data_IF_126130793179
#
_entry.id   IF_126130793179
#
_cell.length_a   1.000
_cell.length_b   1.000
_cell.length_c   1.000
_cell.angle_alpha   90.00
_cell.angle_beta   90.00
_cell.angle_gamma   90.00
#
_symmetry.space_group_name_H-M   'P 1'
#
loop_
_entity.id
_entity.type
_entity.pdbx_description
1 polymer ?
#
# COMPACT_ATOMS: atom_id res chain seq x y z
N UNK A 1 -0.12 -2.60 -15.34
CA UNK A 1 -0.08 -3.48 -14.38
C UNK A 1 0.16 -5.22 -14.54
N UNK A 2 -0.42 -5.48 -14.74
CA UNK A 2 -0.84 -7.30 -15.04
C UNK A 2 0.70 -7.67 -15.38
N UNK A 3 1.24 -6.74 -16.73
CA UNK A 3 1.88 -7.15 -17.41
C UNK A 3 3.74 -7.05 -17.08
N UNK A 4 3.63 -5.84 -16.31
CA UNK A 4 4.67 -5.55 -15.52
C UNK A 4 5.29 -6.67 -13.85
N UNK A 5 3.81 -7.18 -13.75
CA UNK A 5 3.92 -7.92 -12.31
C UNK A 5 4.17 -9.33 -12.60
N UNK A 6 4.09 -9.72 -14.10
CA UNK A 6 4.29 -11.27 -14.30
C UNK A 6 5.32 -11.94 -13.71
N UNK A 7 7.15 -11.00 -13.95
CA UNK A 7 8.37 -11.88 -13.49
C UNK A 7 8.31 -11.37 -11.97
N UNK A 8 7.56 -10.59 -11.27
CA UNK A 8 8.24 -9.83 -9.85
C UNK A 8 7.49 -10.80 -8.63
N UNK A 9 6.57 -11.73 -8.76
CA UNK A 9 6.75 -12.54 -7.37
C UNK A 9 5.46 -11.67 -6.72
N UNK A 10 5.62 -10.25 -7.46
CA UNK A 10 4.10 -9.72 -6.68
C UNK A 10 2.89 -10.07 -7.64
N UNK A 11 1.56 -10.42 -6.23
CA UNK A 11 0.43 -10.61 -6.51
C UNK A 11 -0.27 -8.95 -7.55
N UNK A 12 -0.63 -9.45 -8.63
CA UNK A 12 -0.94 -8.68 -9.36
C UNK A 12 -2.33 -8.00 -9.20
N UNK A 13 -3.20 -8.52 -8.45
CA UNK A 13 -4.31 -8.26 -7.97
C UNK A 13 -4.09 -6.85 -6.58
N UNK A 14 -3.07 -7.25 -5.55
CA UNK A 14 -2.34 -6.53 -4.67
C UNK A 14 -1.81 -5.23 -5.52
N UNK A 15 -1.46 -5.16 -6.33
CA UNK A 15 -0.74 -3.82 -7.04
C UNK A 15 -2.09 -3.37 -7.84
N UNK A 16 -2.79 -4.05 -8.48
CA UNK A 16 -4.25 -3.39 -8.55
C UNK A 16 -5.09 -2.35 -8.20
N UNK A 17 -5.36 -2.96 -6.73
CA UNK A 17 -6.23 -2.96 -5.48
C UNK A 17 -5.27 -1.53 -5.37
N UNK A 18 -4.42 -1.65 -4.53
CA UNK A 18 -3.36 -0.49 -4.45
C UNK A 18 -3.55 0.76 -5.19
N UNK A 19 -3.52 0.75 -6.36
CA UNK A 19 -3.85 1.86 -7.36
C UNK A 19 -4.94 2.31 -7.53
N UNK A 20 -5.81 1.62 -7.00
CA UNK A 20 -7.45 1.77 -7.24
C UNK A 20 -7.60 2.58 -5.91
N UNK A 21 -6.80 2.26 -4.66
CA UNK A 21 -6.51 3.26 -3.40
C UNK A 21 -6.48 4.52 -3.38
N UNK A 22 -5.19 4.13 -4.18
CA UNK A 22 -4.14 5.68 -3.94
C UNK A 22 -4.74 6.97 -4.67
N UNK A 23 -5.27 5.86 -6.17
CA UNK A 23 -5.10 7.14 -7.13
C UNK A 23 -6.39 7.10 -8.33
N UNK A 24 -7.64 5.92 -8.01
CA UNK A 24 -8.47 5.69 -8.78
C UNK A 24 -7.81 4.95 -10.34
N UNK A 25 -6.63 4.69 -10.30
CA UNK A 25 -6.14 4.26 -11.63
C UNK A 25 -5.42 5.73 -12.58
N UNK A 26 -5.62 6.59 -11.71
CA UNK A 26 -4.78 7.84 -12.83
C UNK A 26 -3.64 8.13 -12.62
N UNK A 27 -2.78 8.14 -13.19
CA UNK A 27 -1.40 8.25 -13.46
C UNK A 27 -0.92 9.63 -13.49
N UNK A 28 -2.07 10.21 -13.50
CA UNK A 28 -1.69 12.04 -13.27
C UNK A 28 -2.15 12.60 -11.88
N UNK A 29 -2.71 11.73 -11.25
CA UNK A 29 -3.28 12.24 -9.80
C UNK A 29 -1.79 12.74 -8.89
N UNK A 30 -2.19 13.56 -8.47
CA UNK A 30 -1.17 14.46 -7.57
C UNK A 30 -1.98 14.94 -6.14
N UNK A 31 -1.18 14.55 -4.86
CA UNK A 31 -1.64 15.70 -3.69
C UNK A 31 -0.92 16.40 -3.19
N UNK A 32 -1.44 17.80 -3.61
CA UNK A 32 -1.15 19.02 -3.22
C UNK A 32 -0.20 19.41 -1.87
N UNK A 33 -1.18 18.67 -0.88
CA UNK A 33 -0.70 19.11 0.30
C UNK A 33 1.27 17.94 0.54
N UNK A 34 1.38 16.94 0.36
CA UNK A 34 2.00 15.29 -0.17
C UNK A 34 3.26 15.98 -0.39
N UNK A 35 2.84 16.12 -1.79
CA UNK A 35 3.47 16.05 -3.12
C UNK A 35 3.33 14.45 -3.59
N UNK A 36 2.32 13.55 -3.10
CA UNK A 36 2.31 12.58 -3.21
C UNK A 36 1.94 12.42 -4.82
N UNK A 37 2.19 11.82 -5.71
CA UNK A 37 2.01 11.51 -7.05
C UNK A 37 1.99 10.50 -8.17
N UNK A 38 1.15 10.81 -8.86
CA UNK A 38 1.08 9.06 -9.39
C UNK A 38 0.32 8.09 -9.44
N UNK A 39 0.55 6.91 -10.13
CA UNK A 39 -0.58 5.78 -10.41
C UNK A 39 -0.46 5.17 -8.45
N UNK A 40 0.74 5.20 -8.21
CA UNK A 40 0.88 4.67 -6.69
C UNK A 40 0.79 5.59 -5.66
N UNK A 41 1.46 7.04 -5.45
CA UNK A 41 1.29 7.84 -4.34
C UNK A 41 2.38 8.48 -3.55
N UNK A 42 3.37 8.09 -4.98
CA UNK A 42 4.79 7.90 -4.33
C UNK A 42 5.35 9.57 -3.91
N UNK A 43 5.37 9.48 -2.43
CA UNK A 43 6.08 10.69 -1.55
C UNK A 43 7.42 11.29 -2.39
N UNK A 44 7.70 12.40 -2.51
CA UNK A 44 8.93 12.84 -3.01
C UNK A 44 10.25 11.73 -2.73
N UNK A 45 10.89 11.95 -1.17
CA UNK A 45 11.35 11.09 -0.31
C UNK A 45 11.78 9.39 -0.93
N UNK A 46 10.32 8.94 -1.10
CA UNK A 46 10.49 7.48 -1.14
C UNK A 46 11.19 7.30 -2.98
N UNK A 47 10.21 8.16 -3.86
CA UNK A 47 10.35 8.24 -4.66
C UNK A 47 12.01 8.81 -5.34
N UNK A 48 12.68 8.95 -4.87
CA UNK A 48 13.98 9.30 -4.91
C UNK A 48 14.79 8.15 -4.50
N UNK A 49 14.35 7.31 -3.33
CA UNK A 49 14.83 6.09 -2.85
C UNK A 49 14.78 4.95 -3.35
N UNK A 50 13.60 4.88 -4.51
CA UNK A 50 13.65 3.55 -5.05
C UNK A 50 13.63 4.12 -6.91
N UNK A 51 14.67 5.17 -6.70
CA UNK A 51 14.93 6.38 -8.22
C UNK A 51 14.00 5.77 -9.47
N UNK A 52 12.31 6.50 -8.67
CA UNK A 52 12.03 6.66 -9.57
C UNK A 52 11.71 8.27 -10.18
N UNK A 53 12.10 8.45 -11.62
CA UNK A 53 12.15 9.56 -11.83
C UNK A 53 11.48 10.56 -11.93
N UNK A 54 10.28 9.92 -13.20
CA UNK A 54 8.91 10.23 -13.10
C UNK A 54 7.75 9.51 -12.55
N UNK A 55 7.01 9.96 -11.63
CA UNK A 55 5.70 9.33 -11.25
C UNK A 55 4.70 9.31 -12.17
N UNK A 56 4.62 10.29 -12.95
CA UNK A 56 3.51 10.20 -14.00
C UNK A 56 3.37 9.31 -14.94
N UNK A 57 4.57 8.59 -15.04
CA UNK A 57 4.58 7.44 -16.07
C UNK A 57 4.70 6.01 -15.63
N UNK A 58 3.50 5.73 -15.86
CA UNK A 58 3.05 4.78 -15.27
C UNK A 58 4.02 3.35 -15.13
N UNK A 59 4.40 2.92 -16.21
CA UNK A 59 5.85 1.85 -16.30
C UNK A 59 6.95 2.25 -14.88
N UNK A 60 7.43 3.08 -15.20
CA UNK A 60 7.86 3.44 -13.76
C UNK A 60 7.92 3.63 -12.30
N UNK A 61 6.44 4.15 -12.36
CA UNK A 61 5.82 3.89 -11.06
C UNK A 61 5.36 2.30 -10.52
N UNK A 62 5.02 1.57 -11.53
CA UNK A 62 4.66 0.38 -11.11
C UNK A 62 6.16 -0.53 -10.88
N UNK A 63 7.50 -0.30 -11.88
CA UNK A 63 8.66 -0.86 -11.27
C UNK A 63 8.87 -0.08 -9.88
N UNK A 64 8.89 1.28 -9.97
CA UNK A 64 9.20 1.31 -8.22
C UNK A 64 8.02 0.73 -7.25
N UNK A 65 7.19 0.53 -7.58
CA UNK A 65 5.98 0.16 -6.51
C UNK A 65 6.76 -1.76 -6.01
N UNK A 66 6.98 -1.93 -7.49
CA UNK A 66 7.24 -3.58 -7.43
C UNK A 66 8.89 -3.55 -5.94
N UNK A 67 9.25 -2.97 -6.40
CA UNK A 67 10.81 -2.91 -5.77
C UNK A 67 10.54 -2.24 -3.75
N UNK A 68 9.37 -1.46 -3.79
CA UNK A 68 9.18 -1.06 -2.65
C UNK A 68 8.31 -2.44 -1.89
N UNK A 69 7.28 -2.46 -2.56
CA UNK A 69 6.95 -4.19 -1.85
C UNK A 69 7.58 -4.83 -1.35
N UNK A 70 7.96 -5.44 -2.15
CA UNK A 70 9.42 -6.42 -1.83
C UNK A 70 10.33 -5.99 -0.77
N UNK A 71 10.93 -4.47 -0.56
CA UNK A 71 10.93 -4.63 0.44
C UNK A 71 10.75 -4.35 2.09
N UNK A 72 9.29 -3.82 1.73
CA UNK A 72 8.17 -4.22 2.66
C UNK A 72 7.92 -5.46 3.21
N UNK A 73 7.70 -6.33 2.16
CA UNK A 73 7.97 -7.58 2.73
C UNK A 73 8.91 -8.34 3.57
N UNK A 74 9.76 -8.36 2.96
CA UNK A 74 11.13 -8.68 3.61
C UNK A 74 11.26 -7.87 5.67
N UNK A 75 11.08 -6.67 5.78
CA UNK A 75 10.77 -5.69 6.73
C UNK A 75 9.74 -6.46 7.90
N UNK A 76 8.54 -7.04 6.94
CA UNK A 76 7.71 -6.99 8.02
C UNK A 76 7.76 -8.71 8.08
N UNK A 77 7.79 -9.21 7.34
CA UNK A 77 8.28 -10.92 7.50
C UNK A 77 9.34 -11.17 8.73
N UNK A 78 10.79 -10.48 9.02
CA UNK A 78 11.43 -10.60 9.66
C UNK A 78 11.26 -9.78 11.17
N UNK A 79 10.14 -9.07 11.06
CA UNK A 79 9.02 -8.58 12.37
C UNK A 79 8.05 -9.64 12.53
N UNK A 80 8.05 -10.63 12.09
CA UNK A 80 7.28 -11.40 12.57
C UNK A 80 5.34 -10.90 12.30
N UNK A 81 4.66 -10.54 11.18
CA UNK A 81 3.64 -9.65 10.42
C UNK A 81 3.44 -10.39 10.05
N UNK A 82 2.61 -11.29 9.26
CA UNK A 82 1.99 -11.71 8.17
C UNK A 82 1.79 -10.89 7.23
N UNK A 83 2.69 -11.02 5.83
CA UNK A 83 2.64 -10.64 4.40
C UNK A 83 1.75 -11.20 3.76
N UNK A 84 0.92 -10.03 3.69
CA UNK A 84 -0.47 -10.42 2.96
C UNK A 84 -1.01 -8.23 2.41
N UNK A 85 -2.09 -8.61 1.38
CA UNK A 85 -2.26 -7.33 0.89
C UNK A 85 -2.92 -5.82 1.90
N UNK A 86 -3.50 -6.09 3.22
CA UNK A 86 -3.30 -5.36 4.01
C UNK A 86 -2.71 -4.93 4.55
N UNK A 87 -1.65 -6.42 5.20
CA UNK A 87 -0.39 -5.04 5.21
C UNK A 87 1.27 -4.95 4.83
N UNK A 88 0.84 -5.47 3.64
CA UNK A 88 1.41 -4.71 2.75
C UNK A 88 0.94 -3.58 1.72
N UNK A 89 0.12 -3.53 1.62
CA UNK A 89 -0.80 -1.39 1.60
C UNK A 89 -0.68 -0.98 3.03
N UNK A 90 -0.48 -1.40 4.43
CA UNK A 90 -0.43 -0.52 5.55
C UNK A 90 1.05 -0.10 5.38
N UNK A 91 2.21 -0.77 5.32
CA UNK A 91 3.39 -0.68 5.09
C UNK A 91 3.32 0.58 3.92
N UNK A 92 2.78 0.30 2.96
CA UNK A 92 2.89 1.59 1.74
C UNK A 92 2.81 2.71 2.55
N UNK A 93 1.39 2.93 2.79
CA UNK A 93 0.61 3.87 3.15
C UNK A 93 1.56 4.62 4.35
N UNK A 94 2.21 3.91 5.43
CA UNK A 94 2.86 4.17 6.83
C UNK A 94 4.80 3.80 7.14
N UNK A 95 5.61 3.61 5.73
CA UNK A 95 6.07 3.00 5.82
C UNK A 95 6.30 1.62 6.54
N UNK A 96 6.83 0.90 6.15
CA UNK A 96 7.49 -0.47 6.99
C UNK A 96 7.54 -0.63 8.40
N UNK A 97 8.50 0.63 8.59
CA UNK A 97 9.19 0.97 9.52
C UNK A 97 7.53 1.46 11.04
N UNK A 98 6.74 2.58 10.51
CA UNK A 98 5.34 2.57 10.83
C UNK A 98 4.79 1.31 10.75
N UNK A 99 4.63 0.93 9.92
CA UNK A 99 3.73 -0.50 10.05
C UNK A 99 4.30 -1.38 11.30
N UNK A 100 5.42 -1.47 11.88
CA UNK A 100 6.01 -2.18 12.26
C UNK A 100 5.46 -1.96 13.91
N UNK A 101 5.79 -0.20 13.72
CA UNK A 101 5.34 0.50 15.36
C UNK A 101 3.79 0.31 15.68
N UNK A 102 3.45 0.10 14.78
CA UNK A 102 1.74 0.40 14.89
C UNK A 102 1.50 -1.31 15.44
N UNK A 103 2.68 -2.24 14.84
CA UNK A 103 1.38 -3.57 15.29
C UNK A 103 2.40 -3.94 16.74
N UNK A 104 3.53 -3.65 17.01
CA UNK A 104 4.22 -3.48 18.55
C UNK A 104 2.98 -2.87 19.56
N UNK A 105 2.59 -1.42 19.27
CA UNK A 105 1.58 -0.53 19.92
C UNK A 105 0.63 -1.41 20.18
N UNK A 106 0.02 -2.14 19.21
CA UNK A 106 -1.71 -2.71 19.36
C UNK A 106 -1.25 -4.14 20.18
N UNK A 107 0.28 -4.56 20.09
CA UNK A 107 0.21 -5.74 21.16
C UNK A 107 0.70 -5.63 22.15
N UNK A 108 1.21 -4.62 22.47
CA UNK A 108 1.66 -3.87 23.83
C UNK A 108 0.95 -3.16 24.97
N UNK A 109 -0.15 -2.35 23.79
CA UNK A 109 -1.06 -1.43 24.61
C UNK A 109 -0.07 0.16 24.51
N UNK A 110 0.92 0.03 24.00
CA UNK A 110 1.96 1.30 24.31
C UNK A 110 1.48 2.49 23.70
N UNK A 111 1.75 3.51 23.63
CA UNK A 111 1.05 4.60 23.06
C UNK A 111 2.29 4.64 21.85
N UNK A 112 1.84 5.43 20.97
CA UNK A 112 2.27 5.60 19.63
C UNK A 112 3.46 7.12 19.78
N UNK A 113 4.00 7.38 19.22
CA UNK A 113 5.33 8.09 18.73
C UNK A 113 4.44 9.54 17.78
N UNK A 114 4.77 10.46 18.13
CA UNK A 114 3.93 11.89 17.90
C UNK A 114 4.20 11.85 16.44
N UNK A 115 5.02 11.39 15.35
CA UNK A 115 5.04 10.78 14.11
C UNK A 115 4.39 10.03 13.54
N UNK A 116 3.68 8.92 13.82
CA UNK A 116 3.35 7.78 13.35
C UNK A 116 1.70 8.21 13.77
N UNK A 117 1.63 9.10 15.14
CA UNK A 117 0.52 9.36 15.33
C UNK A 117 -0.17 10.45 14.43
N UNK A 118 0.80 11.33 13.98
CA UNK A 118 0.43 12.41 12.86
C UNK A 118 -0.05 11.35 11.51
N UNK A 119 0.83 10.74 11.19
CA UNK A 119 0.61 9.79 9.96
C UNK A 119 -0.79 8.99 10.14
N UNK A 120 -1.36 8.51 10.81
CA UNK A 120 -2.32 7.62 11.05
C UNK A 120 -3.76 8.59 11.20
N UNK A 121 -3.56 10.03 11.93
CA UNK A 121 -4.32 10.97 11.83
C UNK A 121 -5.15 11.03 10.52
N UNK A 122 -3.85 11.94 9.39
CA UNK A 122 -3.68 12.04 8.09
C UNK A 122 -4.63 10.98 7.36
N UNK A 123 -4.11 9.90 7.91
CA UNK A 123 -5.23 8.53 6.89
C UNK A 123 -6.20 7.99 7.28
N UNK A 124 -6.76 8.65 8.00
CA UNK A 124 -8.40 8.69 9.28
C UNK A 124 -8.48 8.06 10.18
N UNK A 125 -7.42 7.87 11.23
CA UNK A 125 -7.04 7.63 11.90
C UNK A 125 -7.20 8.37 13.65
N UNK A 126 -7.78 9.21 13.48
CA UNK A 126 -7.62 10.16 14.09
C UNK A 126 -9.18 9.58 15.66
N UNK A 127 -8.65 10.02 16.74
CA UNK A 127 -9.20 9.15 17.70
C UNK A 127 -9.35 7.71 17.92
N UNK A 128 -8.47 6.92 17.15
CA UNK A 128 -8.18 5.47 16.69
C UNK A 128 -6.83 5.17 17.60
N UNK A 129 -6.88 3.99 18.12
CA UNK A 129 -5.49 2.80 19.11
C UNK A 129 -5.47 2.31 17.50
N UNK A 130 -3.43 1.91 17.69
CA UNK A 130 -2.90 1.36 16.71
C UNK A 130 -3.95 0.30 16.04
N UNK A 131 -4.66 -0.72 17.21
CA UNK A 131 -5.36 -1.88 16.95
C UNK A 131 -6.45 -1.49 15.80
N UNK A 132 -7.22 -0.20 16.39
CA UNK A 132 -8.38 0.08 15.96
C UNK A 132 -7.61 0.50 14.31
N UNK A 133 -6.69 1.53 14.06
CA UNK A 133 -6.05 1.54 12.82
C UNK A 133 -6.33 0.91 12.20
N UNK A 134 -5.68 -0.02 12.56
CA UNK A 134 -4.78 -1.56 11.50
C UNK A 134 -6.40 -1.68 11.32
N UNK A 135 -6.97 -3.09 12.38
CA UNK A 135 -8.39 -3.45 11.77
C UNK A 135 -9.07 -2.39 11.14
N UNK A 136 -9.37 -1.31 10.79
CA UNK A 136 -10.45 -0.32 10.12
C UNK A 136 -9.38 -0.10 8.32
N UNK A 137 -7.99 -0.19 8.31
CA UNK A 137 -7.21 -0.03 7.41
C UNK A 137 -7.49 -1.81 6.64
N UNK A 138 -7.47 -2.90 7.18
CA UNK A 138 -8.03 -4.16 6.74
C UNK A 138 -9.04 -4.47 6.10
N UNK A 139 -10.38 -3.95 6.66
CA UNK A 139 -11.63 -3.84 6.13
C UNK A 139 -11.66 -2.95 4.47
N UNK A 140 -10.91 -1.79 5.20
CA UNK A 140 -10.71 -0.26 3.75
C UNK A 140 -10.36 -1.57 2.26
N UNK A 141 -9.12 -2.30 2.95
CA UNK A 141 -8.15 -3.02 1.74
C UNK A 141 -9.43 -4.05 1.00
N UNK A 142 -9.61 -4.23 1.97
CA UNK A 142 -10.72 -6.11 1.63
C UNK A 142 -11.67 -5.17 0.72
N UNK A 143 -12.08 -4.52 1.31
CA UNK A 143 -13.71 -3.64 0.60
C UNK A 143 -13.30 -3.48 -1.04
N UNK A 144 -11.82 -2.51 -1.11
CA UNK A 144 -11.22 -1.85 -2.12
C UNK A 144 -10.89 -3.37 -3.21
N UNK A 145 -10.25 -4.40 -2.46
CA UNK A 145 -9.81 -5.40 -3.24
C UNK A 145 -11.08 -6.13 -3.93
N UNK A 146 -12.00 -5.79 -3.31
CA UNK A 146 -13.57 -6.71 -4.17
C UNK A 146 -14.34 -5.93 -5.27
N UNK A 147 -14.21 -4.33 -4.97
CA UNK A 147 -14.36 -3.60 -6.04
C UNK A 147 -13.71 -3.98 -7.06
N UNK A 148 -12.22 -4.07 -6.93
CA UNK A 148 -11.09 -3.92 -7.61
C UNK A 148 -11.20 -4.66 -8.76
N UNK A 149 -11.60 -6.67 -8.35
CA UNK A 149 -11.91 -7.62 -8.64
C UNK A 149 -13.05 -7.53 -10.37
N UNK A 150 -14.24 -6.90 -9.36
CA UNK A 150 -15.07 -6.40 -10.13
C UNK A 150 -14.86 -5.53 -11.21
N UNK A 151 -13.99 -4.70 -11.03
CA UNK A 151 -13.70 -3.82 -12.30
C UNK A 151 -12.90 -4.15 -13.50
N UNK A 152 -11.71 -5.17 -12.71
CA UNK A 152 -10.98 -5.96 -13.73
C UNK A 152 -11.88 -7.18 -14.42
N UNK A 153 -12.70 -7.72 -13.77
CA UNK A 153 -13.72 -8.48 -14.69
C UNK A 153 -14.44 -7.99 -15.49
N UNK A 154 -15.26 -6.78 -15.03
CA UNK A 154 -15.82 -5.83 -15.84
C UNK A 154 -14.81 -5.07 -17.56
N UNK A 155 -13.81 -4.56 -17.13
CA UNK A 155 -13.14 -4.52 -18.48
C UNK A 155 -12.35 -5.86 -19.27
N UNK A 156 -12.81 -7.13 -18.69
CA UNK A 156 -12.20 -8.10 -19.62
C UNK A 156 -11.15 -9.02 -19.34
N UNK A 157 -10.74 -8.42 -18.42
CA UNK A 157 -9.34 -9.18 -17.77
C UNK A 157 -9.58 -10.35 -16.94
N UNK A 158 -8.39 -11.69 -17.58
CA UNK A 158 -8.56 -12.62 -16.32
C UNK A 158 -7.50 -12.23 -15.71
N UNK A 159 -7.14 -12.52 -14.50
CA UNK A 159 -6.54 -12.64 -13.41
C UNK A 159 -6.76 -14.15 -13.47
N UNK A 160 -5.60 -15.24 -12.90
CA UNK A 160 -5.28 -16.08 -12.70
C UNK A 160 -5.95 -16.47 -10.92
N UNK A 161 -6.76 -17.03 -9.68
CA UNK A 161 -7.28 -17.08 -9.32
C UNK A 161 -6.28 -17.74 -7.94
N UNK A 162 -5.74 -16.46 -7.39
CA UNK A 162 -4.81 -16.72 -6.53
C UNK A 162 -5.99 -17.04 -5.22
N UNK A 163 -5.50 -18.53 -4.33
CA UNK A 163 -5.95 -18.90 -3.28
C UNK A 163 -6.53 -18.00 -2.27
N UNK A 164 -7.63 -17.77 -1.89
CA UNK A 164 -8.27 -16.89 -1.02
C UNK A 164 -7.12 -17.34 0.29
N UNK A 165 -6.05 -16.14 0.86
CA UNK A 165 -5.86 -16.23 1.79
C UNK A 165 -6.29 -15.30 2.92
#
# INVERSE_FOLDING_TARGET
IIEESKDSDIDPEFLLTMANIESTFNPNARNKYSGAAGLYQFIPSTARAYGLKNPYDPRQAIQAVIKFTKANAAILAKSGIQVNGANLYLAHQQGAGGAVALYRSAARGTPLDRTIRRNIDANGGRGLSAKQFIEMWKRNYLSKLIKTRSLVKDAGVQLEETPNE
#
